data_IF_667075820994
#
_entry.id   IF_667075820994
#
_cell.length_a   1.000
_cell.length_b   1.000
_cell.length_c   1.000
_cell.angle_alpha   90.00
_cell.angle_beta   90.00
_cell.angle_gamma   90.00
#
_symmetry.space_group_name_H-M   'P 1'
#
loop_
_entity.id
_entity.type
_entity.pdbx_description
1 polymer ?
#
# COMPACT_ATOMS: atom_id res chain seq x y z
N UNK A 1 -17.30 -7.98 0.20
CA UNK A 1 -16.63 -8.30 1.44
C UNK A 1 -17.25 -8.03 2.51
N UNK A 2 -16.90 -6.50 2.38
CA UNK A 2 -17.37 -5.90 3.72
C UNK A 2 -19.02 -6.08 3.71
N UNK A 3 -19.42 -5.67 2.90
CA UNK A 3 -21.20 -6.49 3.57
C UNK A 3 -21.89 -7.12 3.29
N UNK A 4 -20.85 -8.47 2.99
CA UNK A 4 -21.29 -10.05 3.67
C UNK A 4 -20.89 -10.20 4.52
N UNK A 5 -19.40 -9.68 5.22
CA UNK A 5 -19.12 -10.05 6.27
C UNK A 5 -20.24 -9.59 7.17
N UNK A 6 -20.73 -8.20 7.22
CA UNK A 6 -21.27 -7.63 8.18
C UNK A 6 -22.80 -7.50 8.01
N UNK A 7 -23.42 -8.60 6.81
CA UNK A 7 -24.38 -9.15 6.56
C UNK A 7 -25.54 -9.39 7.94
N UNK A 8 -24.76 -9.74 9.35
CA UNK A 8 -25.29 -10.92 10.39
C UNK A 8 -25.90 -11.81 9.49
N UNK A 9 -25.59 -12.72 8.76
CA UNK A 9 -25.61 -13.99 8.50
C UNK A 9 -23.57 -14.56 8.82
N UNK A 10 -24.15 -16.05 9.05
CA UNK A 10 -22.47 -16.62 9.01
C UNK A 10 -22.00 -17.87 8.27
N UNK A 11 -22.31 -17.82 6.58
CA UNK A 11 -22.09 -18.15 6.10
C UNK A 11 -20.28 -18.53 5.84
N UNK A 12 -19.71 -19.15 5.66
CA UNK A 12 -18.23 -19.45 5.23
C UNK A 12 -17.68 -18.80 4.21
N UNK A 13 -17.17 -17.50 4.60
CA UNK A 13 -16.67 -16.18 3.70
C UNK A 13 -15.82 -16.76 2.69
N UNK A 14 -15.79 -16.79 1.20
CA UNK A 14 -14.94 -17.24 -0.12
C UNK A 14 -14.38 -15.92 -0.57
N UNK A 15 -13.11 -15.12 -0.49
CA UNK A 15 -12.45 -14.82 -1.24
C UNK A 15 -12.44 -14.17 -2.59
N UNK A 16 -12.47 -15.72 -3.35
CA UNK A 16 -12.32 -15.74 -4.56
C UNK A 16 -12.53 -14.46 -5.85
N UNK A 17 -13.38 -13.73 -5.58
CA UNK A 17 -13.11 -12.30 -6.31
C UNK A 17 -12.28 -11.26 -5.77
N UNK A 18 -11.65 -11.47 -4.66
CA UNK A 18 -11.14 -10.38 -3.95
C UNK A 18 -9.59 -11.05 -4.45
N UNK A 19 -9.37 -12.22 -4.58
CA UNK A 19 -7.75 -13.29 -4.89
C UNK A 19 -7.65 -12.75 -6.28
N UNK A 20 -8.74 -13.21 -7.06
CA UNK A 20 -8.67 -12.74 -8.12
C UNK A 20 -8.23 -11.40 -9.16
N UNK A 21 -9.08 -10.33 -8.51
CA UNK A 21 -8.59 -9.05 -8.62
C UNK A 21 -7.10 -8.74 -8.61
N UNK A 22 -6.67 -8.95 -7.24
CA UNK A 22 -5.52 -8.64 -6.77
C UNK A 22 -4.43 -9.88 -7.39
N UNK A 23 -4.83 -10.71 -8.09
CA UNK A 23 -3.80 -11.89 -9.04
C UNK A 23 -4.11 -10.78 -10.58
N UNK A 24 -4.86 -10.55 -11.12
CA UNK A 24 -4.91 -9.55 -11.98
C UNK A 24 -3.93 -8.51 -11.94
N UNK A 25 -3.81 -7.68 -11.20
CA UNK A 25 -3.07 -6.30 -10.74
C UNK A 25 -1.92 -6.88 -10.10
N UNK A 26 -1.09 -8.04 -9.43
CA UNK A 26 -0.08 -8.43 -9.28
C UNK A 26 -0.10 -9.48 -9.40
N UNK A 27 0.80 -10.15 -10.78
CA UNK A 27 0.96 -11.66 -10.86
C UNK A 27 1.91 -12.14 -10.38
N UNK A 28 2.86 -11.78 -9.74
CA UNK A 28 3.52 -12.55 -8.87
C UNK A 28 3.02 -13.17 -7.79
N UNK A 29 1.86 -12.77 -7.08
CA UNK A 29 1.06 -13.00 -5.74
C UNK A 29 0.14 -14.35 -6.19
N UNK A 30 0.37 -14.40 -7.44
CA UNK A 30 -1.00 -15.24 -8.23
C UNK A 30 -0.46 -17.25 -8.20
N UNK A 31 -1.64 -17.43 -7.72
CA UNK A 31 -0.76 -18.83 -7.21
C UNK A 31 -1.24 -19.75 -6.06
N UNK A 32 -0.73 -20.72 -5.91
CA UNK A 32 -1.26 -21.87 -4.28
C UNK A 32 -0.01 -21.72 -3.34
N UNK A 33 0.84 -20.88 -3.77
CA UNK A 33 1.82 -20.71 -3.09
C UNK A 33 1.72 -20.14 -2.03
N UNK A 34 2.11 -19.55 -0.78
CA UNK A 34 2.36 -19.14 0.59
C UNK A 34 3.34 -18.03 -0.30
N UNK A 35 2.84 -16.54 0.06
CA UNK A 35 3.17 -15.06 -0.04
C UNK A 35 3.24 -14.51 1.08
N UNK A 36 4.55 -13.03 0.58
CA UNK A 36 4.52 -12.17 1.76
C UNK A 36 3.22 -11.80 1.94
N UNK A 37 2.77 -11.47 3.26
CA UNK A 37 1.21 -10.81 3.49
C UNK A 37 1.50 -8.90 3.67
N UNK A 38 2.90 -8.26 3.53
CA UNK A 38 2.95 -6.99 3.65
C UNK A 38 2.71 -6.94 2.51
N UNK A 39 3.22 -7.62 1.63
CA UNK A 39 2.99 -7.52 -0.30
C UNK A 39 2.16 -7.44 -0.65
N UNK A 40 1.10 -8.51 0.06
CA UNK A 40 0.13 -8.35 -0.11
C UNK A 40 -1.04 -7.44 -0.04
N UNK A 41 -0.61 -7.13 0.99
CA UNK A 41 -1.74 -5.54 1.42
C UNK A 41 -0.90 -4.87 0.83
N UNK A 42 -0.03 -4.33 0.26
CA UNK A 42 0.34 -3.21 -0.13
C UNK A 42 -0.02 -3.37 -1.77
N UNK A 43 -0.16 -4.68 -2.28
CA UNK A 43 -0.70 -4.07 -3.35
C UNK A 43 -2.14 -3.96 -3.12
N UNK A 44 -2.92 -4.65 -2.59
CA UNK A 44 -4.26 -4.23 -1.95
C UNK A 44 -4.61 -2.98 -2.13
N UNK A 45 -4.02 -1.95 -1.08
CA UNK A 45 -3.63 -0.34 -0.91
C UNK A 45 -3.46 -0.15 -2.46
N UNK A 46 -2.92 -0.06 -3.16
CA UNK A 46 -2.18 0.24 -4.51
C UNK A 46 -3.62 -0.20 -5.16
N UNK A 47 -4.46 -1.19 -5.45
CA UNK A 47 -5.79 -1.45 -6.19
C UNK A 47 -6.81 -0.66 -5.92
N UNK A 48 -7.15 -0.65 -4.61
CA UNK A 48 -7.90 0.38 -3.83
C UNK A 48 -7.16 1.76 -4.36
N UNK A 49 -6.71 2.38 -4.01
CA UNK A 49 -6.08 3.70 -4.49
C UNK A 49 -6.41 4.15 -5.97
N UNK A 50 -6.27 2.97 -6.61
CA UNK A 50 -6.28 3.42 -8.14
C UNK A 50 -7.78 3.48 -8.55
N UNK A 51 -8.68 2.96 -7.97
CA UNK A 51 -10.43 2.61 -7.93
C UNK A 51 -10.77 3.74 -7.60
N UNK A 52 -10.60 4.63 -6.43
CA UNK A 52 -11.08 5.61 -5.51
C UNK A 52 -10.32 6.73 -6.20
N UNK A 53 -9.05 6.71 -7.11
CA UNK A 53 -8.90 8.32 -8.07
C UNK A 53 -10.35 8.36 -8.94
N UNK A 54 -10.79 9.38 -8.63
CA UNK A 54 -11.84 9.80 -8.92
C UNK A 54 -11.69 10.00 -10.80
N UNK A 55 -12.27 10.03 -11.40
CA UNK A 55 -11.86 10.52 -13.47
C UNK A 55 -11.68 12.13 -13.02
N UNK A 56 -12.16 13.15 -11.98
CA UNK A 56 -11.47 14.20 -12.04
C UNK A 56 -10.06 14.78 -11.99
N UNK A 57 -9.37 15.05 -12.78
CA UNK A 57 -7.96 15.61 -12.70
C UNK A 57 -7.56 15.93 -11.86
N UNK A 58 -6.56 15.59 -11.10
CA UNK A 58 -5.89 15.99 -9.67
C UNK A 58 -5.17 17.12 -10.44
N UNK A 59 -4.98 18.07 -9.47
CA UNK A 59 -3.97 19.19 -9.73
C UNK A 59 -2.67 19.01 -9.12
N UNK A 60 -2.52 18.22 -8.30
CA UNK A 60 -1.20 17.59 -8.34
C UNK A 60 -1.32 16.68 -8.40
N UNK A 61 0.09 15.44 -9.30
CA UNK A 61 -0.12 14.45 -9.22
C UNK A 61 0.47 13.75 -7.89
N UNK A 62 1.11 14.12 -7.06
CA UNK A 62 1.77 13.75 -5.80
C UNK A 62 0.37 13.60 -4.18
N UNK A 63 -1.09 13.97 -4.83
CA UNK A 63 -1.77 14.10 -3.97
C UNK A 63 -3.34 13.56 -4.41
N UNK A 64 -4.01 12.23 -3.89
CA UNK A 64 -5.18 11.94 -4.19
C UNK A 64 -5.89 12.21 -3.17
N UNK A 65 -7.31 12.75 -3.27
CA UNK A 65 -8.12 12.78 -2.48
C UNK A 65 -8.59 11.69 -1.76
N UNK A 66 -8.43 10.02 -2.36
CA UNK A 66 -9.21 9.37 -2.21
C UNK A 66 -8.97 8.77 -0.40
N UNK A 67 -9.63 8.02 -0.32
CA UNK A 67 -9.98 7.30 1.09
C UNK A 67 -8.90 6.51 1.68
N UNK A 68 -7.85 5.61 0.38
CA UNK A 68 -6.41 5.33 0.87
C UNK A 68 -5.51 6.20 1.23
N UNK A 69 -5.63 7.70 0.32
CA UNK A 69 -4.30 8.23 0.65
C UNK A 69 -4.78 9.19 1.71
N UNK A 70 -6.49 9.29 2.32
CA UNK A 70 -6.48 10.30 3.53
C UNK A 70 -6.26 9.03 5.03
N UNK A 71 -6.22 8.08 4.87
CA UNK A 71 -6.04 6.93 6.07
C UNK A 71 -4.67 6.53 6.04
N UNK A 72 -3.56 6.02 5.07
CA UNK A 72 -2.89 5.50 5.40
C UNK A 72 -1.44 6.31 4.63
N UNK A 73 -2.14 7.98 3.86
CA UNK A 73 -0.61 8.30 3.57
C UNK A 73 0.26 9.09 4.61
N UNK A 74 1.19 9.20 4.62
CA UNK A 74 2.05 9.61 5.52
C UNK A 74 2.91 10.62 4.61
N UNK A 75 3.87 11.81 5.34
CA UNK A 75 5.07 12.09 4.37
C UNK A 75 6.52 11.86 4.98
N UNK A 76 7.88 11.04 4.43
CA UNK A 76 8.42 10.59 4.62
C UNK A 76 9.85 12.12 4.60
N UNK A 77 10.31 12.39 5.24
CA UNK A 77 11.36 13.59 5.02
C UNK A 77 12.53 12.73 4.90
N UNK A 78 13.56 12.43 3.74
CA UNK A 78 14.76 12.55 2.93
C UNK A 78 15.90 13.45 2.54
N UNK A 79 16.94 13.46 3.73
CA UNK A 79 17.93 14.22 3.73
C UNK A 79 18.99 13.07 3.18
N UNK A 80 19.28 13.60 2.30
CA UNK A 80 20.99 13.22 1.45
C UNK A 80 21.94 14.09 1.54
N UNK A 81 22.94 13.90 2.30
CA UNK A 81 24.13 14.79 3.01
C UNK A 81 25.56 14.50 1.89
N UNK A 82 25.93 15.59 1.30
CA UNK A 82 26.90 15.25 0.34
C UNK A 82 28.19 15.19 1.14
N UNK A 83 29.00 14.20 1.19
CA UNK A 83 30.43 14.15 2.06
C UNK A 83 31.20 15.00 2.01
N UNK A 84 31.11 15.82 0.70
CA UNK A 84 32.31 16.29 -0.21
C UNK A 84 32.06 18.08 0.39
N UNK A 85 31.11 18.47 0.29
CA UNK A 85 30.77 19.83 0.23
C UNK A 85 29.69 19.95 1.72
N UNK A 86 29.21 19.12 2.09
CA UNK A 86 28.00 18.92 3.32
C UNK A 86 26.93 19.99 2.65
N UNK A 87 26.38 20.03 1.48
CA UNK A 87 25.33 20.33 0.87
C UNK A 87 24.44 19.30 1.42
N UNK A 88 22.85 19.73 1.69
CA UNK A 88 21.68 18.94 2.11
C UNK A 88 20.74 18.85 0.53
N UNK A 89 20.37 17.87 0.63
CA UNK A 89 19.43 17.70 -1.07
C UNK A 89 18.05 17.11 0.25
N UNK A 90 16.70 17.73 0.63
CA UNK A 90 15.82 17.14 1.15
C UNK A 90 14.84 16.65 0.10
N UNK A 91 14.64 15.76 0.41
CA UNK A 91 13.04 15.45 -0.18
C UNK A 91 12.35 14.44 0.09
N UNK A 92 10.37 14.79 0.19
CA UNK A 92 9.58 14.18 0.71
C UNK A 92 8.67 13.98 0.03
N UNK A 93 8.49 12.38 0.10
CA UNK A 93 8.21 11.14 -0.19
C UNK A 93 7.50 10.87 0.35
N UNK A 94 5.45 10.56 -0.46
CA UNK A 94 4.69 9.90 0.17
C UNK A 94 4.99 8.25 0.93
N UNK A 95 4.23 7.66 2.15
CA UNK A 95 4.63 6.13 1.88
C UNK A 95 3.60 5.63 2.28
N UNK A 96 2.76 4.18 2.70
CA UNK A 96 1.87 3.69 2.72
C UNK A 96 1.93 3.32 4.18
N UNK A 97 3.25 2.68 4.58
CA UNK A 97 4.12 1.97 5.76
C UNK A 97 5.12 2.57 6.02
N UNK A 98 5.59 1.47 7.28
CA UNK A 98 7.16 2.04 7.90
C UNK A 98 7.54 0.68 8.07
N UNK A 99 8.24 0.67 6.94
CA UNK A 99 8.88 -0.86 7.42
C UNK A 99 10.12 -0.57 8.23
N UNK A 100 10.01 -1.26 9.74
CA UNK A 100 11.33 -0.93 10.76
C UNK A 100 12.28 -2.48 10.76
N UNK A 101 13.43 -2.60 10.83
CA UNK A 101 14.57 -3.13 11.23
C UNK A 101 14.22 -3.64 12.73
N UNK A 102 14.56 -4.63 12.93
CA UNK A 102 14.65 -5.57 13.98
C UNK A 102 15.85 -5.10 14.52
N UNK A 103 17.13 -5.41 14.05
CA UNK A 103 18.01 -5.74 14.19
C UNK A 103 18.05 -6.89 14.31
N UNK A 104 19.71 -7.44 14.18
CA UNK A 104 20.29 -9.33 14.24
C UNK A 104 20.03 -9.52 15.81
N UNK A 105 19.35 -10.55 16.10
CA UNK A 105 19.20 -10.63 17.14
C UNK A 105 20.76 -11.25 17.22
N UNK A 106 21.17 -11.01 18.92
CA UNK A 106 22.38 -11.75 19.20
C UNK A 106 22.18 -13.00 19.70
N UNK A 107 22.32 -14.02 19.37
CA UNK A 107 22.14 -15.48 19.90
C UNK A 107 23.54 -15.90 20.23
#
# INVERSE_FOLDING_TARGET
LFQEFYSGRKPPLVLHRLLHLIWTHARHLAGYEQQDAHEFFIATLDLLHRHCKGTTAPSNPHHCSCIIDQIFTGGLQSDVVCTACSGVSTTIDPFWDISLDLGCSVG
#
